data_IF_857629366888
#
_entry.id   IF_857629366888
#
_cell.length_a   1.000
_cell.length_b   1.000
_cell.length_c   1.000
_cell.angle_alpha   90.00
_cell.angle_beta   90.00
_cell.angle_gamma   90.00
#
_symmetry.space_group_name_H-M   'P 1'
#
loop_
_entity.id
_entity.type
_entity.pdbx_description
1 polymer ?
#
# COMPACT_ATOMS: atom_id res chain seq x y z
N UNK A 1 -2.70 8.93 -33.88
CA UNK A 1 -2.60 7.87 -32.78
C UNK A 1 -2.18 6.28 -33.26
N UNK A 2 -0.63 5.48 -33.13
CA UNK A 2 -0.38 4.72 -33.31
C UNK A 2 -1.43 3.16 -32.60
N UNK A 3 -1.12 2.02 -33.02
CA UNK A 3 -2.06 1.27 -32.72
C UNK A 3 -1.26 0.46 -30.82
N UNK A 4 -0.39 1.21 -30.45
CA UNK A 4 0.52 0.77 -29.54
C UNK A 4 0.06 1.66 -28.39
N UNK A 5 -0.34 2.78 -28.94
CA UNK A 5 -1.09 3.98 -27.79
C UNK A 5 -2.80 3.63 -27.56
N UNK A 6 -3.62 2.62 -28.27
CA UNK A 6 -4.81 2.32 -27.67
C UNK A 6 -4.80 1.10 -26.97
N UNK A 7 -3.49 0.33 -26.87
CA UNK A 7 -3.44 -1.10 -26.22
C UNK A 7 -2.77 -1.21 -25.18
N UNK A 8 -2.10 0.00 -24.68
CA UNK A 8 -1.61 0.51 -23.08
C UNK A 8 -2.93 1.25 -22.60
N UNK A 9 -3.29 1.04 -21.56
CA UNK A 9 -4.47 1.30 -20.54
C UNK A 9 -3.56 2.51 -19.82
N UNK A 10 -4.63 2.98 -18.84
CA UNK A 10 -4.24 4.36 -18.16
C UNK A 10 -3.61 3.40 -16.78
N UNK A 11 -2.37 4.07 -16.13
CA UNK A 11 -1.57 3.47 -14.84
C UNK A 11 -2.79 3.01 -14.32
N UNK A 12 -2.51 2.34 -13.40
CA UNK A 12 -3.10 1.59 -12.10
C UNK A 12 -2.84 2.17 -11.02
N UNK A 13 -1.84 3.07 -11.29
CA UNK A 13 -1.06 4.19 -9.66
C UNK A 13 -2.28 5.20 -9.26
N UNK A 14 -2.66 5.40 -8.52
CA UNK A 14 -3.11 6.89 -7.72
C UNK A 14 -2.61 7.60 -6.63
N UNK A 15 -2.73 8.35 -6.57
CA UNK A 15 -2.35 9.57 -5.22
C UNK A 15 -2.95 9.21 -4.53
N UNK A 16 -2.75 8.81 -3.23
CA UNK A 16 -3.34 8.68 -1.69
C UNK A 16 -2.65 9.65 -0.62
N UNK A 17 -3.14 9.56 0.38
CA UNK A 17 -3.07 10.09 1.70
C UNK A 17 -2.67 9.07 2.50
N UNK A 18 -1.96 9.10 3.19
CA UNK A 18 -2.02 8.17 4.19
C UNK A 18 -1.18 8.91 5.62
N UNK A 19 -1.93 8.41 6.54
CA UNK A 19 -1.66 10.09 7.83
C UNK A 19 -1.31 11.08 7.62
N UNK A 20 -1.74 11.64 6.75
CA UNK A 20 -1.63 13.58 6.00
C UNK A 20 0.11 12.73 4.95
N UNK A 21 0.63 12.16 5.13
CA UNK A 21 1.56 11.67 3.78
C UNK A 21 1.06 11.74 2.50
N UNK A 22 1.22 12.18 1.69
CA UNK A 22 1.02 12.02 0.17
C UNK A 22 1.73 10.72 -0.37
N UNK A 23 1.43 9.90 -1.05
CA UNK A 23 2.07 8.88 -1.87
C UNK A 23 1.39 8.18 -2.88
N UNK A 24 2.01 8.26 -3.95
CA UNK A 24 1.80 7.00 -4.69
C UNK A 24 1.76 5.94 -4.90
N UNK A 25 0.48 4.99 -5.16
CA UNK A 25 0.21 3.53 -4.67
C UNK A 25 -0.21 2.88 -6.22
N UNK A 26 0.08 1.80 -5.86
CA UNK A 26 -0.74 0.68 -6.86
C UNK A 26 -1.76 0.13 -6.12
N UNK A 27 -3.41 0.74 -7.11
CA UNK A 27 -4.51 0.03 -6.92
C UNK A 27 -4.35 -1.59 -7.65
N UNK A 28 -4.36 -2.10 -6.61
CA UNK A 28 -4.24 -4.09 -7.22
C UNK A 28 -5.33 -4.57 -6.11
N UNK A 29 -5.84 -5.08 -7.29
CA UNK A 29 -7.59 -5.73 -7.24
C UNK A 29 -6.86 -7.37 -6.96
N UNK A 30 -5.84 -7.61 -7.20
CA UNK A 30 -4.77 -9.21 -6.82
C UNK A 30 -4.38 -9.29 -5.28
N UNK A 31 -4.46 -8.00 -5.18
CA UNK A 31 -4.11 -8.18 -3.20
C UNK A 31 -5.06 -7.97 -2.29
N UNK A 32 -5.27 -8.40 -0.81
CA UNK A 32 -6.45 -9.04 -0.34
C UNK A 32 -5.76 -7.96 1.08
N UNK A 33 -4.56 -7.31 0.93
CA UNK A 33 -4.16 -6.48 1.68
C UNK A 33 -3.25 -5.39 1.14
N UNK A 34 -3.48 -4.43 1.94
CA UNK A 34 -2.41 -2.77 1.72
C UNK A 34 -1.12 -3.09 2.46
N UNK A 35 -0.52 -3.03 1.74
CA UNK A 35 1.11 -3.22 1.97
C UNK A 35 2.07 -1.85 1.73
N UNK A 36 2.94 -1.66 2.68
CA UNK A 36 3.82 -0.63 2.37
C UNK A 36 5.18 -1.10 2.86
N UNK A 37 6.34 -0.59 1.88
CA UNK A 37 7.56 -0.75 2.45
C UNK A 37 7.81 -0.29 4.07
N UNK A 38 8.69 -0.88 4.49
CA UNK A 38 9.25 -0.38 5.81
C UNK A 38 10.21 1.10 5.41
N UNK A 39 10.77 1.18 4.44
CA UNK A 39 11.41 2.95 3.97
C UNK A 39 10.17 3.60 4.05
N UNK A 40 8.90 3.46 3.47
CA UNK A 40 8.30 4.15 3.38
C UNK A 40 7.32 4.84 4.83
N UNK A 41 7.24 3.34 5.73
CA UNK A 41 6.50 3.95 6.96
C UNK A 41 7.51 4.52 7.41
N UNK A 42 9.07 4.63 7.52
CA UNK A 42 10.01 5.26 8.79
C UNK A 42 9.76 6.70 8.40
N UNK A 43 9.34 7.21 6.92
CA UNK A 43 9.58 8.52 6.88
C UNK A 43 7.98 9.13 7.37
N UNK A 44 7.31 8.24 8.04
CA UNK A 44 5.89 8.73 8.35
C UNK A 44 5.89 9.64 10.10
N UNK A 45 5.51 11.05 10.54
CA UNK A 45 5.64 11.83 11.34
C UNK A 45 4.13 11.95 11.98
N UNK A 46 3.89 11.69 13.68
CA UNK A 46 4.33 10.84 14.06
C UNK A 46 4.79 9.39 13.39
N UNK A 47 5.54 8.77 13.75
CA UNK A 47 5.60 7.21 13.44
C UNK A 47 4.26 6.45 14.34
N UNK A 48 3.85 5.95 13.52
CA UNK A 48 2.83 5.14 14.19
C UNK A 48 3.59 3.52 14.89
N UNK A 49 2.72 2.89 15.74
CA UNK A 49 3.28 1.75 16.20
C UNK A 49 3.48 0.59 15.53
N UNK A 50 3.73 -0.21 15.35
CA UNK A 50 3.82 -1.59 14.80
C UNK A 50 3.57 -2.42 15.74
N UNK A 51 1.99 -3.35 15.35
CA UNK A 51 1.65 -3.95 15.64
C UNK A 51 1.86 -5.33 15.14
N UNK A 52 1.89 -6.53 15.81
CA UNK A 52 2.46 -7.76 14.95
C UNK A 52 1.45 -9.24 15.23
N UNK A 53 0.89 -9.62 14.33
CA UNK A 53 0.10 -10.97 14.52
C UNK A 53 1.16 -12.14 14.15
N UNK A 54 1.66 -13.24 15.07
CA UNK A 54 2.66 -14.09 15.04
C UNK A 54 2.45 -15.52 13.98
N UNK A 55 1.25 -15.24 13.31
CA UNK A 55 0.63 -16.39 12.66
C UNK A 55 0.46 -15.65 11.69
N UNK A 56 0.37 -14.79 11.38
CA UNK A 56 0.19 -13.77 9.77
C UNK A 56 2.04 -14.01 8.88
N UNK A 57 1.43 -14.31 7.49
CA UNK A 57 1.76 -14.80 6.42
C UNK A 57 1.32 -14.11 5.38
N UNK A 58 2.64 -13.21 4.64
CA UNK A 58 2.77 -12.88 4.08
C UNK A 58 2.96 -13.30 2.52
N UNK A 59 2.10 -13.50 1.41
CA UNK A 59 2.68 -14.12 0.32
C UNK A 59 2.22 -13.08 -0.59
N UNK A 60 3.76 -13.05 -1.65
CA UNK A 60 3.64 -12.63 -3.28
C UNK A 60 2.56 -13.07 -4.09
N UNK A 61 2.62 -12.85 -4.96
CA UNK A 61 1.80 -13.10 -6.55
C UNK A 61 2.55 -14.30 -6.72
N UNK A 62 4.23 -14.33 -6.45
CA UNK A 62 4.94 -15.25 -7.35
C UNK A 62 4.91 -16.84 -6.44
N UNK A 63 4.15 -16.40 -4.78
CA UNK A 63 4.18 -17.34 -4.14
C UNK A 63 5.24 -17.58 -3.07
N UNK A 64 6.03 -16.54 -2.46
CA UNK A 64 6.97 -16.60 -1.99
C UNK A 64 7.10 -15.50 -0.88
N UNK A 65 7.10 -16.12 0.18
CA UNK A 65 6.53 -15.08 1.76
C UNK A 65 7.41 -14.14 1.77
N UNK A 66 6.56 -12.60 1.95
CA UNK A 66 7.22 -11.55 1.93
C UNK A 66 7.27 -11.28 3.43
N UNK A 67 8.86 -10.78 3.84
CA UNK A 67 9.11 -10.94 5.12
C UNK A 67 8.21 -9.86 5.77
N UNK A 68 7.36 -9.97 6.47
CA UNK A 68 5.90 -9.33 7.35
C UNK A 68 7.03 -8.88 8.88
N UNK A 69 6.34 -7.51 9.40
CA UNK A 69 7.11 -6.92 10.22
C UNK A 69 6.32 -6.60 10.82
N UNK A 70 4.96 -6.48 10.52
CA UNK A 70 3.58 -6.06 11.32
C UNK A 70 2.74 -5.48 10.60
N UNK A 71 1.50 -4.36 11.57
CA UNK A 71 0.71 -3.52 10.75
C UNK A 71 0.69 -2.44 11.38
N UNK A 72 0.45 -1.49 10.86
CA UNK A 72 0.04 -0.20 11.25
C UNK A 72 -1.42 0.07 11.21
N UNK A 73 -2.01 0.70 12.35
CA UNK A 73 -3.43 1.54 11.77
C UNK A 73 -3.13 2.91 11.50
N UNK A 74 -3.87 3.33 10.34
CA UNK A 74 -3.60 4.35 9.37
C UNK A 74 -4.85 4.53 8.84
N UNK A 75 -4.95 6.14 8.70
CA UNK A 75 -6.01 7.14 7.88
C UNK A 75 -5.35 7.52 6.49
N UNK A 76 -6.59 6.84 5.29
CA UNK A 76 -6.11 6.74 4.62
C UNK A 76 -7.44 7.38 3.87
N UNK A 77 -7.07 8.53 2.57
CA UNK A 77 -7.87 9.33 1.90
C UNK A 77 -7.48 9.20 0.82
N UNK A 78 -8.22 8.96 -0.43
CA UNK A 78 -7.91 8.61 -2.09
C UNK A 78 -8.73 9.97 -2.02
N UNK A 79 -8.40 10.78 -2.87
CA UNK A 79 -8.58 12.38 -3.50
C UNK A 79 -9.12 11.59 -4.99
N UNK A 80 -10.94 12.11 -4.84
CA UNK A 80 -11.38 11.95 -5.92
C UNK A 80 -12.02 10.42 -6.05
N UNK A 81 -12.17 9.90 -5.04
CA UNK A 81 -12.81 8.22 -4.67
C UNK A 81 -14.08 8.76 -3.65
N UNK A 82 -13.20 9.25 -2.48
CA UNK A 82 -14.28 9.45 -1.28
C UNK A 82 -13.35 11.12 -0.79
N UNK A 83 -14.69 11.83 -0.28
CA UNK A 83 -14.55 12.98 0.78
C UNK A 83 -14.15 12.74 2.27
N UNK A 84 -13.91 11.93 2.70
CA UNK A 84 -13.49 11.33 3.81
C UNK A 84 -12.50 10.64 3.99
N UNK A 85 -11.81 10.37 5.56
CA UNK A 85 -10.77 9.55 5.83
C UNK A 85 -11.10 8.79 6.49
N UNK A 86 -10.76 7.26 5.89
CA UNK A 86 -10.82 5.87 6.11
C UNK A 86 -9.94 5.42 7.14
N UNK A 87 -10.08 4.95 8.38
CA UNK A 87 -9.81 4.02 9.05
C UNK A 87 -9.58 2.72 9.02
N UNK A 88 -7.87 2.59 8.28
CA UNK A 88 -8.01 0.95 8.17
C UNK A 88 -6.13 0.13 8.58
N UNK A 89 -6.18 -0.89 8.42
CA UNK A 89 -4.93 -1.49 8.67
C UNK A 89 -3.78 -1.66 7.40
N UNK A 90 -2.66 -0.99 7.27
CA UNK A 90 -1.40 -1.40 6.56
C UNK A 90 -0.45 -2.03 7.11
N UNK A 91 -0.57 -3.22 6.31
CA UNK A 91 0.64 -4.61 6.24
C UNK A 91 1.82 -3.39 6.01
N UNK A 92 2.89 -3.55 6.99
CA UNK A 92 4.52 -3.51 6.62
C UNK A 92 5.37 -4.58 6.38
N UNK A 93 5.97 -4.64 5.23
CA UNK A 93 7.05 -5.71 4.81
C UNK A 93 8.17 -4.30 4.84
N UNK A 94 9.39 -5.53 5.14
CA UNK A 94 10.36 -5.45 4.51
C UNK A 94 10.67 -6.20 3.30
N UNK A 95 11.76 -4.69 2.62
CA UNK A 95 12.28 -5.29 1.60
C UNK A 95 11.06 -5.45 -0.08
N UNK A 96 10.06 -4.56 0.20
CA UNK A 96 9.03 -4.60 0.04
C UNK A 96 9.25 -3.98 -1.69
N UNK A 97 9.52 -4.50 -2.95
CA UNK A 97 9.36 -3.63 -3.74
C UNK A 97 8.44 -4.29 -4.88
N UNK A 98 7.76 -3.14 -5.57
CA UNK A 98 6.63 -2.87 -6.41
C UNK A 98 7.30 -3.35 -7.85
#
# INVERSE_FOLDING_TARGET
MNIFDRLIGHSNESEVIINGKQSSCLVDTGSMITTVSEDWYKQLDPLPEIHTIEEFIVQGSDGNSLPYIGYIEAVVNVPGVSNHDISCTCTCCSEYRL
#
